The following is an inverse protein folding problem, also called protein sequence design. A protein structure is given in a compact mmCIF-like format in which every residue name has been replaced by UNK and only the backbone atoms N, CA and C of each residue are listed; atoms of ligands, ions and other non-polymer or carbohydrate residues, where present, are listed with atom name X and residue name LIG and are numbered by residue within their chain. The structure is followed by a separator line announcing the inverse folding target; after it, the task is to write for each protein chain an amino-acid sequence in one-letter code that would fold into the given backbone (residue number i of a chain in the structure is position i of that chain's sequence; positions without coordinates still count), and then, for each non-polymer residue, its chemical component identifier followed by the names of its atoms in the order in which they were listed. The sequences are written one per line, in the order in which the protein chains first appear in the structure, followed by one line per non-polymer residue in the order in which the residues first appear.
data_IF_536053321379
#
_entry.id   IF_536053321379
#
_cell.length_a   1.000
_cell.length_b   1.000
_cell.length_c   1.000
_cell.angle_alpha   90.00
_cell.angle_beta   90.00
_cell.angle_gamma   90.00
#
_symmetry.space_group_name_H-M   'P 1'
#
loop_
_entity.id
_entity.type
_entity.pdbx_description
1 polymer ?
#
# COMPACT_ATOMS: atom_id res chain seq x y z
N UNK A 1 12.60 2.44 -14.61
CA UNK A 1 11.13 2.72 -14.79
C UNK A 1 10.28 2.52 -13.39
N UNK A 2 10.04 1.08 -12.84
CA UNK A 2 9.12 0.51 -12.48
C UNK A 2 9.36 0.81 -10.68
N UNK A 3 10.81 0.67 -10.41
CA UNK A 3 11.27 0.88 -9.09
C UNK A 3 11.05 2.33 -8.70
N UNK A 4 11.57 3.16 -9.67
CA UNK A 4 10.93 4.71 -9.56
C UNK A 4 9.74 4.89 -9.20
N UNK A 5 8.43 4.65 -9.78
CA UNK A 5 7.23 4.60 -9.91
C UNK A 5 7.18 4.16 -8.37
N UNK A 6 7.58 2.93 -7.81
CA UNK A 6 7.28 2.68 -6.61
C UNK A 6 7.94 3.15 -5.66
N UNK A 7 9.10 3.59 -5.45
CA UNK A 7 9.74 5.15 -4.62
C UNK A 7 8.79 6.07 -4.33
N UNK A 8 8.83 6.74 -6.04
CA UNK A 8 7.66 8.02 -5.83
C UNK A 8 6.11 7.91 -5.31
N UNK A 9 5.76 6.33 -5.73
CA UNK A 9 4.63 6.66 -5.04
C UNK A 9 4.31 6.95 -3.54
N UNK A 10 5.44 6.08 -3.09
CA UNK A 10 5.45 6.06 -1.71
C UNK A 10 5.69 7.96 -1.05
N UNK A 11 6.60 7.92 -1.74
CA UNK A 11 6.85 9.58 -1.15
C UNK A 11 5.62 10.51 -1.51
N UNK A 12 4.98 10.70 -2.54
CA UNK A 12 3.85 11.33 -2.97
C UNK A 12 3.05 10.54 -2.49
N UNK A 13 2.52 9.66 -1.60
CA UNK A 13 1.31 8.89 -0.15
C UNK A 13 1.59 10.10 0.69
N UNK A 14 2.75 10.34 1.25
CA UNK A 14 3.50 11.00 2.39
C UNK A 14 2.97 12.28 1.76
N UNK A 15 3.78 12.78 0.77
CA UNK A 15 3.25 14.10 0.78
C UNK A 15 1.36 14.81 0.92
N UNK A 16 0.97 13.69 -0.42
CA UNK A 16 -0.55 13.82 0.02
C UNK A 16 -1.34 13.66 0.85
N UNK A 17 -1.02 12.91 2.00
CA UNK A 17 -1.62 12.69 3.42
C UNK A 17 -1.46 13.79 4.31
N UNK A 18 -0.50 14.39 4.38
CA UNK A 18 0.29 15.60 4.96
C UNK A 18 -0.39 17.17 4.39
N UNK A 19 -0.68 16.94 2.82
CA UNK A 19 -1.46 18.42 2.44
C UNK A 19 -2.93 18.37 2.59
N UNK A 20 -3.58 17.06 2.17
CA UNK A 20 -4.73 17.22 2.33
C UNK A 20 -5.58 16.88 3.40
N UNK A 21 -6.85 17.25 4.05
CA UNK A 21 -7.36 16.54 5.30
C UNK A 21 -8.45 15.33 4.31
N UNK A 22 -8.55 14.26 5.51
CA UNK A 22 -8.83 12.91 5.05
C UNK A 22 -10.56 13.19 4.62
N UNK A 23 -10.65 12.45 3.59
CA UNK A 23 -11.85 11.92 2.86
C UNK A 23 -12.64 11.62 3.59
N UNK A 24 -14.16 11.98 4.01
CA UNK A 24 -15.02 11.50 4.93
C UNK A 24 -15.86 11.13 3.49
N UNK A 25 -16.77 9.86 3.96
CA UNK A 25 -17.79 9.02 3.36
C UNK A 25 -18.66 8.73 4.31
N UNK A 26 -19.41 9.24 4.84
CA UNK A 26 -20.69 8.83 5.59
C UNK A 26 -20.06 8.51 6.89
N UNK A 27 -19.68 7.64 7.76
CA UNK A 27 -19.13 6.81 8.92
C UNK A 27 -17.54 6.50 8.06
N UNK A 28 -16.98 6.80 7.07
CA UNK A 28 -15.63 6.16 6.48
C UNK A 28 -14.81 7.45 6.54
N UNK A 29 -13.61 7.70 7.16
CA UNK A 29 -12.07 8.31 6.97
C UNK A 29 -11.59 7.85 6.57
N UNK A 30 -11.40 8.07 5.28
CA UNK A 30 -9.81 7.52 4.20
C UNK A 30 -9.21 8.84 4.21
N UNK A 31 -7.75 8.34 4.52
CA UNK A 31 -6.89 9.62 4.06
C UNK A 31 -6.26 9.87 2.80
N UNK A 32 -5.99 10.80 2.45
CA UNK A 32 -6.03 10.79 1.05
C UNK A 32 -4.71 9.95 0.45
N UNK A 33 -3.50 9.75 1.01
CA UNK A 33 -2.58 9.02 0.97
C UNK A 33 -2.95 7.47 0.56
N UNK A 34 -3.91 7.19 1.39
CA UNK A 34 -4.62 5.75 0.81
C UNK A 34 -4.50 5.26 -0.94
N UNK A 35 -5.19 5.89 -1.19
CA UNK A 35 -5.14 5.88 -2.80
C UNK A 35 -3.50 5.56 -3.82
N UNK A 36 -2.48 6.05 -2.92
CA UNK A 36 -1.32 6.31 -3.75
C UNK A 36 -0.71 5.03 -2.44
N UNK A 37 -1.17 4.47 -1.38
CA UNK A 37 -0.42 2.79 -0.91
C UNK A 37 -1.20 2.11 -1.25
N UNK A 38 -2.40 2.24 -1.76
CA UNK A 38 -3.00 1.33 -2.67
C UNK A 38 -2.00 0.77 -3.97
N UNK A 39 -1.76 1.90 -4.50
CA UNK A 39 -0.90 1.60 -5.82
C UNK A 39 0.56 1.47 -5.59
N UNK A 40 1.16 1.78 -4.48
CA UNK A 40 2.23 1.08 -4.02
C UNK A 40 2.59 -0.36 -3.74
N UNK A 41 1.60 -1.05 -3.16
CA UNK A 41 1.60 -2.74 -3.51
C UNK A 41 1.85 -2.96 -5.27
N UNK A 42 1.11 -2.32 -5.82
CA UNK A 42 0.95 -2.93 -7.44
C UNK A 42 2.51 -2.90 -8.02
N UNK A 43 3.23 -1.13 -7.63
CA UNK A 43 4.19 -0.98 -8.38
C UNK A 43 5.08 -1.71 -7.57
N UNK A 44 5.27 -2.30 -6.59
CA UNK A 44 6.05 -3.68 -5.58
C UNK A 44 6.02 -4.97 -6.19
N UNK A 45 4.68 -5.47 -6.77
CA UNK A 45 4.45 -6.36 -7.32
C UNK A 45 4.99 -6.43 -9.13
N UNK A 46 5.22 -5.45 -9.12
CA UNK A 46 5.79 -5.24 -10.72
C UNK A 46 7.28 -5.12 -10.48
N UNK A 47 7.43 -4.51 -9.34
CA UNK A 47 9.47 -4.91 -9.16
C UNK A 47 9.74 -6.21 -8.65
N UNK A 48 8.85 -6.74 -7.90
CA UNK A 48 9.31 -8.61 -7.61
C UNK A 48 9.11 -9.00 -8.79
N UNK A 49 7.94 -9.02 -9.60
CA UNK A 49 7.81 -9.74 -10.86
C UNK A 49 9.04 -9.60 -11.84
N UNK A 50 9.52 -8.40 -11.67
CA UNK A 50 10.73 -8.10 -12.88
C UNK A 50 12.48 -8.45 -11.90
N UNK A 51 12.44 -8.30 -10.66
CA UNK A 51 13.83 -8.17 -10.04
C UNK A 51 13.73 -9.51 -9.07
N UNK A 52 12.98 -10.03 -8.96
CA UNK A 52 12.48 -11.55 -7.60
C UNK A 52 12.59 -11.04 -6.24
N UNK A 53 12.24 -12.01 -5.73
CA UNK A 53 12.15 -11.54 -3.98
C UNK A 53 12.99 -10.99 -3.20
N UNK A 54 14.56 -11.00 -3.00
CA UNK A 54 15.22 -10.40 -2.64
C UNK A 54 15.87 -9.27 -2.74
N UNK A 55 15.64 -9.13 -4.04
CA UNK A 55 15.80 -7.34 -4.54
C UNK A 55 14.80 -6.45 -4.29
N UNK A 56 13.41 -7.01 -4.35
CA UNK A 56 12.05 -6.85 -3.87
C UNK A 56 12.48 -5.89 -2.35
N UNK A 57 12.72 -7.06 -1.03
CA UNK A 57 12.93 -6.82 0.60
C UNK A 57 14.29 -5.72 0.46
N UNK A 58 15.38 -5.72 -0.56
CA UNK A 58 16.05 -4.01 -0.82
C UNK A 58 15.53 -3.22 -0.76
N UNK A 59 14.32 -2.93 -2.07
CA UNK A 59 13.75 -2.21 -2.37
C UNK A 59 12.70 -2.12 -1.31
N UNK A 60 12.01 -2.44 -0.58
CA UNK A 60 11.12 -2.35 0.71
C UNK A 60 12.13 -1.39 2.00
N UNK A 61 13.30 -1.65 1.95
CA UNK A 61 14.39 -1.25 3.10
C UNK A 61 14.43 0.18 2.50
N UNK A 62 14.77 0.41 1.03
CA UNK A 62 15.10 2.13 0.93
C UNK A 62 13.62 2.52 0.51
N UNK A 63 12.62 2.02 0.90
CA UNK A 63 11.33 2.99 0.40
C UNK A 63 10.93 3.08 2.29
N UNK A 64 11.08 2.07 3.18
CA UNK A 64 11.32 2.43 4.63
C UNK A 64 12.15 3.86 5.04
N UNK A 65 13.65 3.71 4.79
CA UNK A 65 14.74 5.11 4.88
C UNK A 65 13.60 6.31 4.01
N UNK A 66 13.18 6.32 2.74
CA UNK A 66 12.70 7.83 2.48
C UNK A 66 11.55 8.13 2.74
N UNK A 67 10.50 7.26 3.31
CA UNK A 67 8.93 7.48 3.89
C UNK A 67 9.05 8.01 5.14
N UNK A 68 10.15 7.30 6.14
CA UNK A 68 10.85 8.00 7.36
C UNK A 68 11.48 9.31 7.29
N UNK A 69 12.54 9.64 6.54
CA UNK A 69 13.00 10.80 6.04
C UNK A 69 12.11 11.91 5.49
N UNK A 70 10.50 11.50 4.41
CA UNK A 70 9.79 12.58 4.01
C UNK A 70 8.76 12.83 5.11
N UNK A 71 8.06 12.03 6.16
CA UNK A 71 7.90 11.90 7.16
C UNK A 71 8.12 13.07 8.12
N UNK A 72 9.33 13.06 8.58
CA UNK A 72 9.73 13.41 9.11
C UNK A 72 9.67 14.97 8.80
N UNK A 73 9.82 15.28 7.57
CA UNK A 73 10.70 16.47 7.06
C UNK A 73 9.26 17.37 6.91
N UNK A 74 8.30 16.34 6.64
CA UNK A 74 6.64 16.41 6.90
C UNK A 74 6.09 17.23 8.11
N UNK A 75 6.64 17.04 9.22
CA UNK A 75 6.25 17.36 10.59
C UNK A 75 5.63 16.18 11.49
N UNK A 76 5.56 15.40 10.98
CA UNK A 76 4.68 14.19 11.51
C UNK A 76 5.37 13.98 12.58
N UNK A 77 4.31 13.47 13.77
CA UNK A 77 5.04 13.36 15.19
C UNK A 77 5.60 12.56 14.90
N UNK A 78 6.78 11.44 15.93
CA UNK A 78 7.57 10.52 16.13
C UNK A 78 6.43 9.41 15.97
N UNK A 79 5.46 9.32 16.59
CA UNK A 79 4.33 8.22 17.06
C UNK A 79 3.82 7.53 15.72
N UNK A 80 3.49 8.59 14.93
CA UNK A 80 2.98 8.51 13.37
C UNK A 80 3.84 8.04 12.63
N UNK A 81 5.33 8.48 12.93
CA UNK A 81 6.40 8.01 11.92
C UNK A 81 6.26 6.29 12.58
N UNK A 82 7.11 5.99 13.54
CA UNK A 82 6.75 4.88 13.96
C UNK A 82 5.38 3.76 13.63
N UNK A 83 4.09 4.13 13.67
CA UNK A 83 3.16 3.48 13.50
C UNK A 83 3.05 2.88 11.88
N UNK A 84 3.76 4.44 11.01
CA UNK A 84 3.72 3.97 9.50
C UNK A 84 4.75 3.13 8.88
N UNK A 85 5.42 3.21 9.75
CA UNK A 85 6.81 2.61 9.40
C UNK A 85 7.04 1.33 9.44
N UNK A 86 6.34 1.04 10.78
CA UNK A 86 6.35 -0.59 11.12
C UNK A 86 5.05 -1.40 10.39
N UNK A 87 4.02 -0.37 10.11
CA UNK A 87 2.61 -0.76 9.30
C UNK A 87 3.03 -1.23 7.58
N UNK A 88 3.94 -0.45 7.13
CA UNK A 88 4.57 -0.16 6.10
C UNK A 88 5.58 -1.95 6.01
N UNK A 89 6.16 -2.09 7.13
CA UNK A 89 7.32 -2.95 7.37
C UNK A 89 6.51 -4.61 6.95
N UNK A 90 5.27 -4.63 7.77
CA UNK A 90 4.93 -5.52 8.03
C UNK A 90 3.82 -5.75 7.07
N UNK A 91 3.33 -4.84 6.46
CA UNK A 91 2.61 -5.10 5.30
C UNK A 91 3.06 -5.32 3.77
N UNK A 92 3.93 -5.24 3.63
CA UNK A 92 4.79 -5.23 2.42
C UNK A 92 5.44 -6.84 2.20
N UNK A 93 6.00 -6.85 3.54
CA UNK A 93 7.21 -8.59 3.57
C UNK A 93 5.92 -9.21 3.41
N UNK A 94 4.70 -9.31 3.81
CA UNK A 94 3.50 -10.09 4.19
C UNK A 94 3.19 -10.36 3.02
N UNK A 95 2.75 -9.76 2.40
CA UNK A 95 2.38 -9.05 0.49
C UNK A 95 3.35 -10.08 -0.27
N UNK A 96 4.89 -9.57 -0.09
CA UNK A 96 5.83 -9.95 -0.62
C UNK A 96 5.84 -11.54 -0.94
N UNK A 97 5.90 -12.67 0.05
CA UNK A 97 5.64 -13.82 1.41
C UNK A 97 4.90 -14.24 0.61
N UNK A 98 3.23 -13.60 0.53
CA UNK A 98 1.58 -14.14 -0.13
C UNK A 98 2.19 -14.27 -1.53
N UNK A 99 2.67 -13.38 -2.20
CA UNK A 99 3.13 -12.99 -4.17
C UNK A 99 3.90 -14.00 -4.23
N UNK A 100 4.90 -14.50 -3.51
CA UNK A 100 5.92 -15.49 -4.04
C UNK A 100 5.51 -16.61 -4.02
N UNK A 101 4.30 -17.29 -2.93
CA UNK A 101 4.20 -18.65 -2.39
C UNK A 101 3.41 -18.97 -3.82
N UNK A 102 2.34 -18.06 -4.02
CA UNK A 102 0.93 -18.47 -4.72
C UNK A 102 1.46 -18.45 -6.50
N UNK A 103 0.72 -19.84 -6.53
CA UNK A 103 1.31 -20.54 -7.71
C UNK A 103 -0.10 -20.35 -8.73
N UNK A 104 -0.02 -19.18 -8.82
CA UNK A 104 -1.63 -18.29 -9.53
C UNK A 104 -1.13 -17.52 -10.87
N UNK A 105 -1.83 -17.15 -11.63
CA UNK A 105 -1.73 -15.98 -12.42
C UNK A 105 -0.89 -14.58 -12.21
N UNK A 106 -0.16 -13.97 -12.53
CA UNK A 106 0.31 -12.85 -12.22
C UNK A 106 -0.76 -11.92 -11.52
N UNK A 107 -1.94 -11.49 -12.51
CA UNK A 107 -3.35 -10.69 -11.93
C UNK A 107 -3.39 -11.30 -10.41
N UNK A 108 -3.78 -12.35 -10.50
CA UNK A 108 -4.27 -12.82 -9.01
C UNK A 108 -3.35 -13.12 -7.79
N UNK A 109 -2.18 -13.20 -7.97
CA UNK A 109 -0.97 -12.83 -7.45
C UNK A 109 -1.22 -11.38 -6.60
N UNK A 110 -1.12 -10.47 -7.88
CA UNK A 110 -1.27 -9.04 -7.55
C UNK A 110 -2.72 -9.14 -6.30
N UNK A 111 -3.90 -9.38 -6.26
CA UNK A 111 -5.28 -9.57 -5.96
C UNK A 111 -4.98 -9.61 -4.93
N UNK A 112 -4.66 -10.93 -4.56
CA UNK A 112 -4.77 -11.49 -3.28
C UNK A 112 -4.05 -11.35 -2.36
N UNK A 113 -2.32 -11.22 -2.88
CA UNK A 113 -1.17 -10.20 -1.96
C UNK A 113 -1.70 -9.14 -1.34
N UNK A 114 -2.42 -8.46 -2.22
CA UNK A 114 -2.34 -6.70 -2.28
C UNK A 114 -4.01 -6.43 -1.10
N UNK A 115 -4.86 -7.56 -1.30
CA UNK A 115 -6.38 -7.26 -0.32
C UNK A 115 -5.19 -7.99 1.21
N UNK A 116 -4.57 -8.64 0.69
CA UNK A 116 -4.35 -9.10 2.59
C UNK A 116 -2.94 -8.01 3.37
N UNK A 117 -2.34 -7.47 2.52
CA UNK A 117 -1.65 -6.53 2.43
C UNK A 117 -1.90 -5.40 2.81
N UNK A 118 -3.03 -4.91 2.29
CA UNK A 118 -3.90 -3.64 2.10
C UNK A 118 -4.88 -3.63 4.01
N UNK A 119 -5.04 -5.18 3.97
CA UNK A 119 -6.29 -5.17 5.51
C UNK A 119 -4.92 -4.74 6.63
N UNK A 120 -3.80 -5.54 6.36
CA UNK A 120 -2.96 -5.45 7.64
C UNK A 120 -2.55 -3.84 7.40
N UNK A 121 -1.79 -3.04 6.66
CA UNK A 121 -1.64 -2.15 6.12
C UNK A 121 -3.00 -1.13 7.45
N UNK A 122 -3.83 -1.27 6.60
CA UNK A 122 -5.34 -0.29 7.21
C UNK A 122 -5.21 -0.46 8.68
N UNK A 123 -5.26 -2.12 8.98
CA UNK A 123 -5.43 -2.59 10.19
C UNK A 123 -4.49 -1.98 11.62
N UNK A 124 -3.34 -2.15 11.35
CA UNK A 124 -1.99 -1.42 12.17
C UNK A 124 -2.34 -0.20 12.18
N UNK A 125 -1.74 0.27 10.99
CA UNK A 125 -2.09 1.93 10.93
C UNK A 125 -2.75 2.75 11.78
N UNK A 126 -4.12 2.18 11.29
CA UNK A 126 -4.99 3.33 11.88
C UNK A 126 -5.62 2.72 14.09
N UNK A 127 -4.66 1.56 14.24
CA UNK A 127 -4.62 1.26 15.90
C UNK A 127 -3.82 1.60 16.21
N UNK A 128 -2.69 1.87 15.63
CA UNK A 128 -1.03 2.00 16.23
C UNK A 128 -0.92 3.84 16.15
N UNK A 129 -1.29 4.17 15.15
CA UNK A 129 -0.80 5.36 14.47
C UNK A 129 -2.27 6.17 15.17
N UNK A 130 -3.66 6.52 14.72
CA UNK A 130 -4.51 7.14 14.43
C UNK A 130 -5.34 6.96 16.05
N UNK A 131 -5.04 6.11 16.14
CA UNK A 131 -6.52 5.54 17.45
C UNK A 131 -6.03 6.66 18.89
N UNK A 132 -6.55 6.30 19.85
CA UNK A 132 -6.12 6.76 20.60
C UNK A 132 -4.94 6.21 21.72
N UNK A 133 -4.31 5.37 21.23
CA UNK A 133 -2.98 4.16 21.56
C UNK A 133 -1.90 5.30 20.71
N UNK A 134 -2.43 5.68 19.52
CA UNK A 134 -1.23 6.36 18.94
C UNK A 134 -0.87 8.20 19.24
N UNK A 135 -1.49 8.53 18.05
CA UNK A 135 -1.60 10.07 18.00
C UNK A 135 -3.27 10.77 18.69
N UNK A 136 -4.10 9.87 18.50
CA UNK A 136 -5.31 9.98 19.38
C UNK A 136 -6.27 10.68 18.04
N UNK A 137 -6.08 10.69 17.03
CA UNK A 137 -6.88 11.52 16.08
C UNK A 137 -7.97 11.11 15.32
N UNK A 138 -8.51 9.28 16.49
CA UNK A 138 -9.73 8.71 15.88
C UNK A 138 -9.94 8.70 17.10
N UNK A 139 -11.32 8.12 17.98
CA UNK A 139 -11.82 8.00 18.64
C UNK A 139 -11.99 6.12 18.44
N UNK A 140 -11.71 5.41 19.84
CA UNK A 140 -12.26 3.86 19.15
C UNK A 140 -13.54 3.62 18.63
N UNK A 141 -14.74 4.25 18.57
CA UNK A 141 -15.81 3.91 17.78
C UNK A 141 -15.76 4.80 16.59
N UNK A 142 -14.48 5.65 16.27
CA UNK A 142 -14.44 5.41 14.93
C UNK A 142 -13.39 4.69 14.20
N UNK A 143 -12.77 4.02 14.31
CA UNK A 143 -11.68 3.14 13.96
C UNK A 143 -11.88 1.92 13.49
N UNK A 144 -13.09 1.16 13.62
CA UNK A 144 -13.78 0.34 12.60
C UNK A 144 -14.00 0.89 11.37
N UNK A 145 -14.48 2.00 11.41
CA UNK A 145 -15.10 2.63 10.50
C UNK A 145 -13.75 3.31 9.29
N UNK A 146 -12.96 3.69 10.07
CA UNK A 146 -11.86 3.71 9.30
C UNK A 146 -10.91 2.66 8.81
N UNK A 147 -11.07 1.54 9.46
CA UNK A 147 -9.96 0.26 8.89
C UNK A 147 -10.66 0.17 7.21
N UNK A 148 -12.20 0.13 7.47
CA UNK A 148 -13.05 -0.28 6.79
C UNK A 148 -13.03 0.49 5.29
N UNK A 149 -13.33 1.55 5.47
CA UNK A 149 -13.13 2.56 4.38
C UNK A 149 -11.57 2.64 3.52
N UNK A 150 -10.67 2.48 4.31
CA UNK A 150 -9.28 2.25 4.24
C UNK A 150 -9.31 1.02 3.17
N UNK A 151 -9.89 -0.17 3.76
CA UNK A 151 -9.75 -1.79 2.84
C UNK A 151 -10.51 -1.68 1.59
N UNK A 152 -11.37 -1.11 1.70
CA UNK A 152 -12.82 -0.82 0.25
C UNK A 152 -11.91 -0.03 -0.50
N UNK A 153 -11.20 1.21 -0.41
CA UNK A 153 -10.25 1.59 -1.24
C UNK A 153 -9.11 0.72 -1.73
N UNK A 154 -8.20 0.18 -1.10
CA UNK A 154 -7.49 -0.62 -1.00
C UNK A 154 -7.88 -1.84 -2.36
N UNK A 155 -9.01 -2.19 -1.81
CA UNK A 155 -9.23 -3.34 -2.91
C UNK A 155 -9.41 -3.01 -3.92
N UNK A 156 -10.24 -2.25 -4.40
CA UNK A 156 -10.48 -1.41 -5.72
C UNK A 156 -9.47 -1.07 -6.29
N UNK A 157 -8.61 -0.78 -5.91
CA UNK A 157 -7.44 -0.12 -6.55
C UNK A 157 -6.71 -1.55 -6.95
N UNK A 158 -6.34 -2.43 -6.21
CA UNK A 158 -5.94 -3.92 -6.11
C UNK A 158 -6.70 -4.70 -7.63
N UNK A 159 -8.25 -4.76 -7.12
CA UNK A 159 -9.03 -5.44 -8.19
C UNK A 159 -8.96 -4.36 -9.75
N UNK A 160 -9.28 -3.23 -10.09
CA UNK A 160 -8.50 -2.29 -11.25
C UNK A 160 -7.26 -2.66 -11.47
N UNK A 161 -6.15 -2.82 -10.85
CA UNK A 161 -4.80 -3.12 -11.58
C UNK A 161 -4.62 -4.71 -11.55
N UNK A 162 -5.40 -5.83 -11.32
CA UNK A 162 -5.55 -7.05 -11.65
C UNK A 162 -6.61 -7.08 -12.99
N UNK A 163 -7.71 -6.41 -13.27
CA UNK A 163 -7.60 -6.56 -14.49
C UNK A 163 -7.10 -5.69 -15.46
N UNK A 164 -6.32 -4.59 -15.45
CA UNK A 164 -5.89 -4.40 -15.91
C UNK A 164 -4.17 -4.86 -17.09
N UNK A 165 -3.92 -5.52 -15.68
CA UNK A 165 -2.55 -6.91 -16.03
C UNK A 165 -3.25 -7.92 -16.71
N UNK A 166 -4.44 -8.23 -16.49
CA UNK A 166 -4.99 -9.79 -17.35
C UNK A 166 -5.31 -9.80 -18.47
N UNK A 167 -5.72 -8.03 -18.91
CA UNK A 167 -6.50 -7.71 -19.95
C UNK A 167 -4.46 -7.55 -21.04
N UNK A 168 -3.72 -6.94 -20.34
CA UNK A 168 -2.45 -6.94 -20.77
C UNK A 168 -1.43 -8.24 -21.39
N UNK A 169 -1.52 -8.76 -20.18
CA UNK A 169 -1.22 -10.18 -20.54
C UNK A 169 -1.98 -11.03 -21.69
N UNK A 170 -3.13 -10.63 -21.67
CA UNK A 170 -3.92 -11.79 -22.71
C UNK A 170 -3.55 -11.06 -23.84
N UNK A 171 -3.19 -9.65 -24.70
CA UNK A 171 -3.14 -8.76 -25.41
C UNK A 171 -1.96 -9.47 -25.87
N UNK A 172 -0.69 -9.25 -24.94
CA UNK A 172 0.34 -9.91 -25.50
C UNK A 172 0.67 -11.18 -25.94
N UNK A 173 0.01 -12.12 -25.61
CA UNK A 173 -0.21 -13.49 -25.80
C UNK A 173 -0.85 -13.31 -27.76
N UNK A 174 -2.20 -12.67 -28.14
CA UNK A 174 -2.80 -12.59 -29.51
C UNK A 174 -1.63 -12.04 -30.38
N UNK A 175 -0.51 -10.64 -29.73
CA UNK A 175 0.59 -10.29 -30.83
C UNK A 175 1.52 -11.08 -31.08
N UNK A 176 1.97 -12.00 -30.37
CA UNK A 176 3.23 -13.26 -30.76
C UNK A 176 2.51 -14.08 -31.51
N UNK A 177 1.30 -14.40 -31.71
CA UNK A 177 0.64 -15.14 -32.93
C UNK A 177 0.36 -14.63 -33.81
N UNK A 178 0.28 -13.61 -34.17
CA UNK A 178 0.39 -13.00 -35.79
C UNK A 178 1.57 -12.85 -36.40
#
# INVERSE_FOLDING_TARGET
MRILLYLVSIVAANVVTAAFAPLTMGMFIVPMGTFLIGATFIFRDLVQNKYGRKKTYMFIGLALLLSAVVSSILGDTLIIVFASELTFAIAETTDTEIYSRLKLSMSLRVLYSGIVGGILDSAIFVVLGLSPLGANFLPWGAVPAAILGQVIVKTIIQGIAALIIHQTNNMSKYTVAS
#
